data_IF_393064200890
#
_entry.id   IF_393064200890
#
_cell.length_a   1.000
_cell.length_b   1.000
_cell.length_c   1.000
_cell.angle_alpha   90.00
_cell.angle_beta   90.00
_cell.angle_gamma   90.00
#
_symmetry.space_group_name_H-M   'P 1'
#
loop_
_entity.id
_entity.type
_entity.pdbx_description
1 polymer ?
#
# COMPACT_ATOMS: atom_id res chain seq x y z
N UNK A 1 -50.86 1.45 -6.17
CA UNK A 1 -50.03 1.56 -7.65
C UNK A 1 -48.82 2.93 -7.57
N UNK A 2 -49.51 4.31 -6.86
CA UNK A 2 -48.68 5.13 -6.68
C UNK A 2 -47.66 4.97 -5.79
N UNK A 3 -47.81 3.88 -4.43
CA UNK A 3 -47.05 3.45 -3.65
C UNK A 3 -45.54 2.59 -3.82
N UNK A 4 -46.27 1.95 -4.70
CA UNK A 4 -44.63 0.92 -5.42
C UNK A 4 -43.76 1.56 -6.37
N UNK A 5 -44.49 2.60 -7.34
CA UNK A 5 -43.61 3.87 -7.69
C UNK A 5 -42.67 4.34 -6.74
N UNK A 6 -42.88 5.03 -5.66
CA UNK A 6 -42.37 5.79 -4.16
C UNK A 6 -41.15 5.02 -3.78
N UNK A 7 -41.33 3.61 -4.01
CA UNK A 7 -40.62 2.77 -3.13
C UNK A 7 -39.33 2.85 -4.08
N UNK A 8 -39.88 2.40 -5.25
CA UNK A 8 -38.73 2.22 -6.94
C UNK A 8 -37.81 3.97 -6.42
N UNK A 9 -38.51 4.59 -6.52
CA UNK A 9 -37.97 6.17 -6.69
C UNK A 9 -37.26 6.53 -5.23
N UNK A 10 -37.80 5.81 -4.37
CA UNK A 10 -36.71 6.24 -3.12
C UNK A 10 -35.49 5.29 -3.02
N UNK A 11 -35.52 4.43 -3.63
CA UNK A 11 -34.31 3.82 -3.31
C UNK A 11 -33.54 4.36 -4.73
N UNK A 12 -33.70 5.58 -4.93
CA UNK A 12 -32.41 6.56 -5.66
C UNK A 12 -32.07 8.21 -4.69
N UNK A 13 -31.98 7.38 -3.28
CA UNK A 13 -32.08 8.21 -2.42
C UNK A 13 -30.53 8.74 -2.65
N UNK A 14 -29.67 9.96 -2.54
CA UNK A 14 -29.06 10.83 -2.43
C UNK A 14 -27.63 10.30 -2.97
N UNK A 15 -27.68 10.06 -4.12
CA UNK A 15 -26.28 9.68 -4.98
C UNK A 15 -25.50 11.29 -5.16
N UNK A 16 -24.62 12.19 -4.36
CA UNK A 16 -24.26 12.65 -4.54
C UNK A 16 -23.36 12.04 -6.22
N UNK A 17 -23.85 12.76 -7.33
CA UNK A 17 -23.51 12.77 -8.31
C UNK A 17 -22.20 13.18 -8.32
N UNK A 18 -21.22 12.03 -8.34
CA UNK A 18 -19.79 11.94 -8.11
C UNK A 18 -19.27 12.05 -9.91
N UNK A 19 -18.57 12.96 -9.97
CA UNK A 19 -17.82 13.61 -11.71
C UNK A 19 -17.42 12.01 -12.28
N UNK A 20 -18.16 11.65 -13.10
CA UNK A 20 -17.42 10.72 -13.53
C UNK A 20 -16.72 11.47 -14.69
N UNK A 21 -15.29 10.63 -14.94
CA UNK A 21 -14.13 10.88 -15.70
C UNK A 21 -13.76 9.96 -16.48
N UNK A 22 -13.20 9.54 -17.60
CA UNK A 22 -12.46 8.22 -18.59
C UNK A 22 -11.89 7.71 -17.46
N UNK A 23 -10.76 8.72 -17.14
CA UNK A 23 -9.80 8.26 -16.16
C UNK A 23 -10.30 7.75 -14.90
N UNK A 24 -10.89 8.60 -14.11
CA UNK A 24 -11.67 7.79 -12.57
C UNK A 24 -12.67 6.64 -13.21
N UNK A 25 -13.22 6.16 -14.43
CA UNK A 25 -14.12 4.97 -14.80
C UNK A 25 -12.78 3.87 -14.87
N UNK A 26 -11.54 3.91 -15.21
CA UNK A 26 -10.34 3.18 -15.73
C UNK A 26 -9.89 3.00 -14.24
N UNK A 27 -9.79 4.00 -13.47
CA UNK A 27 -8.77 3.40 -12.52
C UNK A 27 -10.21 3.12 -11.21
N UNK A 28 -10.86 3.15 -11.38
CA UNK A 28 -12.19 2.81 -10.47
C UNK A 28 -11.78 1.68 -9.43
N UNK A 29 -11.46 0.41 -10.16
CA UNK A 29 -11.18 -0.45 -9.07
C UNK A 29 -9.84 -1.20 -8.90
N UNK A 30 -8.61 -0.06 -8.83
CA UNK A 30 -7.60 0.50 -7.74
C UNK A 30 -8.28 0.89 -6.62
N UNK A 31 -9.18 1.79 -6.30
CA UNK A 31 -9.53 2.15 -5.25
C UNK A 31 -10.76 1.22 -5.09
N UNK A 32 -11.11 -0.03 -5.23
CA UNK A 32 -12.52 -0.94 -5.43
C UNK A 32 -12.40 -1.36 -3.78
N UNK A 33 -11.36 -2.28 -3.38
CA UNK A 33 -11.06 -2.92 -1.74
C UNK A 33 -10.70 -2.28 -0.85
N UNK A 34 -11.17 -1.18 -0.44
CA UNK A 34 -10.64 -0.53 0.70
C UNK A 34 -11.65 -1.37 1.77
N UNK A 35 -10.57 -1.75 2.77
CA UNK A 35 -10.66 -2.22 4.25
C UNK A 35 -10.73 -3.87 4.54
N UNK A 36 -10.08 -4.45 2.87
CA UNK A 36 -10.17 -5.77 2.62
C UNK A 36 -8.31 -5.97 2.77
N UNK A 37 -8.47 -7.32 4.32
CA UNK A 37 -7.63 -7.12 4.65
C UNK A 37 -7.27 -8.99 4.80
N UNK A 38 -6.39 -9.08 4.64
CA UNK A 38 -6.15 -10.80 5.17
C UNK A 38 -6.40 -10.82 6.73
N UNK A 39 -6.78 -12.02 7.08
CA UNK A 39 -7.04 -12.33 8.79
C UNK A 39 -5.61 -12.49 9.13
N UNK A 40 -5.41 -12.42 10.61
CA UNK A 40 -4.69 -13.24 10.95
C UNK A 40 -3.35 -12.25 11.24
N UNK A 41 -1.95 -12.96 10.59
CA UNK A 41 -0.61 -12.34 11.05
C UNK A 41 -0.14 -11.69 9.39
N UNK A 42 -0.91 -12.59 7.97
CA UNK A 42 -0.82 -12.74 6.55
C UNK A 42 0.77 -12.44 6.57
N UNK A 43 1.15 -11.86 5.62
CA UNK A 43 2.60 -11.87 5.58
C UNK A 43 3.55 -10.70 6.20
N UNK A 44 3.28 -10.59 7.21
CA UNK A 44 3.91 -9.76 8.98
C UNK A 44 4.90 -10.61 8.92
N UNK A 45 4.96 -11.85 8.82
CA UNK A 45 6.46 -13.02 9.12
C UNK A 45 7.83 -12.45 8.24
N UNK A 46 6.95 -12.32 6.78
CA UNK A 46 7.64 -12.61 5.69
C UNK A 46 8.53 -10.55 5.98
N UNK A 47 7.18 -9.51 5.76
CA UNK A 47 7.70 -8.93 5.91
C UNK A 47 9.17 -8.29 7.31
N UNK A 48 8.81 -8.89 8.47
CA UNK A 48 9.66 -9.03 9.45
C UNK A 48 10.82 -9.32 8.94
N UNK A 49 11.27 -10.10 7.92
CA UNK A 49 12.25 -11.33 7.51
C UNK A 49 12.77 -10.23 6.24
N UNK A 50 12.35 -9.28 5.89
CA UNK A 50 13.14 -8.38 4.62
C UNK A 50 13.01 -7.36 5.65
N UNK A 51 12.46 -6.93 6.62
CA UNK A 51 13.26 -5.36 7.19
C UNK A 51 14.31 -5.85 8.25
N UNK A 52 14.86 -7.25 8.41
CA UNK A 52 15.55 -7.43 9.23
C UNK A 52 16.96 -7.59 8.26
N UNK A 53 16.36 -8.09 6.63
CA UNK A 53 17.80 -8.32 5.89
C UNK A 53 17.87 -6.78 5.38
N UNK A 54 16.97 -5.86 5.18
CA UNK A 54 17.11 -4.66 5.12
C UNK A 54 18.16 -3.66 5.75
N UNK A 55 17.65 -4.15 7.17
CA UNK A 55 18.35 -3.57 8.55
C UNK A 55 19.73 -3.88 8.26
N UNK A 56 20.29 -5.37 8.17
CA UNK A 56 21.49 -5.61 8.14
C UNK A 56 22.12 -4.87 6.78
N UNK A 57 21.85 -4.39 5.55
CA UNK A 57 22.23 -4.02 4.57
C UNK A 57 22.18 -2.28 4.87
N UNK A 58 21.34 -1.78 5.33
CA UNK A 58 22.45 -0.30 5.81
C UNK A 58 23.06 -0.96 6.59
N UNK A 59 22.84 -1.22 7.84
CA UNK A 59 23.75 -0.97 8.65
C UNK A 59 25.54 -1.26 8.39
N UNK A 60 25.58 -2.28 7.66
CA UNK A 60 26.60 -2.63 6.64
C UNK A 60 27.37 -1.39 5.80
N UNK A 61 26.76 -1.30 5.23
CA UNK A 61 26.94 0.15 4.69
C UNK A 61 27.35 1.44 4.90
N UNK A 62 26.71 1.66 5.73
CA UNK A 62 27.04 2.43 6.74
C UNK A 62 28.22 2.29 7.69
N UNK A 63 28.62 1.29 8.10
CA UNK A 63 29.91 1.34 9.31
C UNK A 63 30.66 0.75 8.03
N UNK A 64 30.61 0.40 6.52
CA UNK A 64 31.82 0.62 5.29
C UNK A 64 32.43 2.10 5.24
N UNK A 65 31.06 2.49 5.59
CA UNK A 65 31.33 4.32 5.24
C UNK A 65 32.05 4.72 6.05
N UNK A 66 31.32 4.51 7.06
CA UNK A 66 32.31 4.98 8.79
C UNK A 66 33.63 4.56 9.17
N UNK A 67 34.16 3.59 8.31
CA UNK A 67 35.31 2.67 8.36
C UNK A 67 35.33 2.05 9.57
N UNK A 68 34.14 1.59 10.83
CA UNK A 68 34.06 1.02 11.69
C UNK A 68 33.72 -0.45 10.93
N UNK A 69 33.50 -0.86 9.99
CA UNK A 69 33.85 -2.51 9.06
C UNK A 69 34.59 -1.84 8.28
N UNK A 70 35.78 -2.62 7.77
CA UNK A 70 36.92 -2.73 6.94
C UNK A 70 37.03 -4.32 6.24
N UNK A 71 36.77 -4.32 4.88
CA UNK A 71 36.85 -5.28 4.09
C UNK A 71 38.56 -5.04 3.28
N UNK A 72 39.11 -5.97 3.33
CA UNK A 72 40.24 -6.21 2.57
C UNK A 72 40.40 -5.94 1.15
N UNK A 73 39.27 -6.28 0.59
CA UNK A 73 39.37 -5.46 -1.47
C UNK A 73 38.52 -4.54 -1.49
N UNK A 74 38.45 -3.34 0.03
CA UNK A 74 37.64 -2.45 -0.14
C UNK A 74 38.11 -0.81 0.02
N UNK A 75 38.78 -0.45 -0.37
CA UNK A 75 40.04 0.86 0.22
C UNK A 75 39.15 1.63 0.28
N UNK A 76 38.94 2.61 1.16
CA UNK A 76 38.54 3.31 1.79
C UNK A 76 39.16 4.99 2.26
N UNK A 77 38.79 6.10 1.09
CA UNK A 77 39.89 6.89 1.00
C UNK A 77 38.64 8.26 0.85
N UNK A 78 39.50 9.11 1.27
CA UNK A 78 38.49 10.81 1.30
C UNK A 78 38.57 11.05 -0.59
#
# INVERSE_FOLDING_TARGET
MKLLIKKIQIKQDNIANCLITTVGTLLKPLNAEYGKVTPGWGTTPLMAAFITAFLFFLVIILELWNGSLLLESVPVSW
#
